data_IF_466384988567
#
_entry.id   IF_466384988567
#
_cell.length_a   1.000
_cell.length_b   1.000
_cell.length_c   1.000
_cell.angle_alpha   90.00
_cell.angle_beta   90.00
_cell.angle_gamma   90.00
#
_symmetry.space_group_name_H-M   'P 1'
#
loop_
_entity.id
_entity.type
_entity.pdbx_description
1 polymer ?
#
# COMPACT_ATOMS: atom_id res chain seq x y z
N UNK A 1 4.53 -2.75 12.72
CA UNK A 1 4.19 -3.17 11.89
C UNK A 1 2.82 -2.88 11.13
N UNK A 2 2.57 -3.36 10.28
CA UNK A 2 1.10 -3.21 9.02
C UNK A 2 0.43 -4.57 9.47
N UNK A 3 -1.13 -4.60 10.47
CA UNK A 3 -1.67 -5.52 10.44
C UNK A 3 -2.63 -6.21 9.64
N UNK A 4 -2.62 -7.85 9.67
CA UNK A 4 -3.33 -8.45 8.57
C UNK A 4 -4.68 -8.27 8.47
N UNK A 5 -5.19 -7.80 6.65
CA UNK A 5 -6.64 -7.68 6.89
C UNK A 5 -6.70 -7.10 5.21
N UNK A 6 -8.17 -6.51 5.34
CA UNK A 6 -7.96 -5.23 3.68
C UNK A 6 -7.85 -3.59 4.05
N UNK A 7 -7.45 -3.11 3.35
CA UNK A 7 -7.64 -1.69 3.18
C UNK A 7 -8.02 -1.31 2.28
N UNK A 8 -9.18 -0.15 2.83
CA UNK A 8 -9.02 0.78 1.20
C UNK A 8 -8.42 1.96 0.98
N UNK A 9 -7.67 2.32 0.27
CA UNK A 9 -6.73 3.05 -0.74
C UNK A 9 -7.45 4.59 -0.67
N UNK A 10 -7.57 5.26 -0.22
CA UNK A 10 -8.16 6.79 -0.29
C UNK A 10 -6.90 8.05 -0.41
N UNK A 11 -7.34 7.75 -2.13
CA UNK A 11 -6.49 9.22 -2.80
C UNK A 11 -6.32 10.16 -1.99
N UNK A 12 -5.14 10.55 -1.43
CA UNK A 12 -5.24 12.29 -1.08
C UNK A 12 -4.23 13.30 -2.10
N UNK A 13 -3.47 13.00 -2.91
CA UNK A 13 -3.07 13.25 -4.17
C UNK A 13 -2.02 13.03 -4.84
N UNK A 14 -2.00 13.44 -6.34
CA UNK A 14 -0.95 12.71 -7.36
C UNK A 14 -1.67 11.38 -7.86
N UNK A 15 -1.40 10.57 -8.89
CA UNK A 15 -1.92 9.75 -9.90
C UNK A 15 -1.87 8.21 -8.81
N UNK A 16 -3.10 8.03 -8.05
CA UNK A 16 -3.13 7.18 -7.83
C UNK A 16 -4.40 6.60 -8.37
N UNK A 17 -4.77 5.29 -9.02
CA UNK A 17 -6.30 5.01 -9.44
C UNK A 17 -7.10 4.81 -8.42
N UNK A 18 -8.40 4.89 -8.72
CA UNK A 18 -9.45 4.67 -7.83
C UNK A 18 -10.08 3.43 -7.59
N UNK A 19 -10.82 3.60 -6.62
CA UNK A 19 -11.07 2.26 -6.50
C UNK A 19 -10.34 0.73 -6.06
N UNK A 20 -8.80 0.90 -5.88
CA UNK A 20 -7.54 0.48 -5.30
C UNK A 20 -8.05 -0.09 -3.60
N UNK A 21 -7.78 -1.47 -4.10
CA UNK A 21 -7.70 -2.37 -2.12
C UNK A 21 -6.22 -2.44 -1.87
N UNK A 22 -5.90 -2.87 -0.38
CA UNK A 22 -4.82 -3.97 -0.62
C UNK A 22 -5.04 -4.58 0.67
N UNK A 23 -4.43 -5.78 0.39
CA UNK A 23 -4.97 -7.05 0.97
C UNK A 23 -3.46 -7.52 1.75
N UNK A 24 -3.04 -6.88 2.57
CA UNK A 24 -2.39 -7.34 3.55
C UNK A 24 -1.73 -8.61 4.13
N UNK A 25 -1.36 -9.82 4.01
CA UNK A 25 -1.44 -10.92 4.83
C UNK A 25 0.38 -10.89 5.61
N UNK A 26 1.05 -12.44 6.08
CA UNK A 26 1.93 -12.33 6.80
C UNK A 26 2.66 -11.90 5.59
N UNK A 27 3.65 -11.11 6.30
CA UNK A 27 4.95 -10.25 5.25
C UNK A 27 4.78 -10.21 3.75
N UNK A 28 3.61 -10.10 3.31
CA UNK A 28 3.49 -9.94 1.85
C UNK A 28 1.87 -9.57 1.93
N UNK A 29 1.57 -9.27 0.22
CA UNK A 29 0.23 -9.03 0.48
C UNK A 29 0.05 -8.58 -1.44
N UNK A 30 -1.20 -7.94 -1.68
CA UNK A 30 -1.70 -7.85 -3.20
C UNK A 30 -2.33 -6.30 -3.04
N UNK A 31 -2.08 -5.50 -4.12
CA UNK A 31 -2.91 -4.50 -4.48
C UNK A 31 -3.88 -5.11 -5.55
N UNK A 32 -4.84 -4.56 -5.03
CA UNK A 32 -6.55 -5.40 -5.59
C UNK A 32 -7.14 -4.36 -6.39
N UNK A 33 -8.01 -4.44 -7.62
CA UNK A 33 -8.74 -3.74 -7.93
C UNK A 33 -9.90 -4.63 -7.79
N UNK A 34 -11.11 -3.23 -6.84
CA UNK A 34 -11.90 -3.92 -6.48
C UNK A 34 -11.64 -5.65 -5.32
N UNK A 35 -12.02 -6.59 -6.20
CA UNK A 35 -12.09 -8.04 -5.27
C UNK A 35 -10.78 -8.59 -6.21
N UNK A 36 -10.51 -8.07 -7.41
CA UNK A 36 -9.48 -8.78 -8.59
C UNK A 36 -8.16 -8.34 -7.72
N UNK A 37 -7.30 -9.50 -7.67
CA UNK A 37 -5.49 -9.42 -7.17
C UNK A 37 -5.22 -8.77 -8.10
N UNK A 38 -4.27 -8.00 -8.61
CA UNK A 38 -3.28 -7.26 -10.01
C UNK A 38 -2.16 -7.89 -9.51
N UNK A 39 -1.77 -6.79 -8.38
CA UNK A 39 -0.45 -6.48 -7.86
C UNK A 39 0.37 -7.07 -6.60
N UNK A 40 0.85 -8.46 -6.73
CA UNK A 40 1.81 -8.98 -5.48
C UNK A 40 2.70 -7.68 -5.12
N UNK A 41 2.97 -7.67 -3.77
CA UNK A 41 4.04 -7.23 -3.13
C UNK A 41 4.88 -7.67 -1.84
N UNK A 42 5.61 -7.38 -1.35
CA UNK A 42 6.12 -8.10 0.10
C UNK A 42 6.10 -6.64 0.82
N UNK A 43 6.12 -7.11 1.88
CA UNK A 43 6.85 -5.91 3.36
C UNK A 43 7.40 -5.98 3.73
N UNK A 44 8.38 -4.85 3.99
CA UNK A 44 10.13 -5.18 4.30
C UNK A 44 9.43 -3.78 5.74
N UNK A 45 9.82 -3.85 6.95
CA UNK A 45 10.17 -3.03 7.61
C UNK A 45 11.39 -2.15 7.59
N UNK A 46 11.64 -1.16 7.95
CA UNK A 46 12.72 -0.01 7.74
C UNK A 46 12.44 0.28 8.89
N UNK A 47 11.98 0.05 9.86
CA UNK A 47 11.73 0.58 11.68
C UNK A 47 10.90 1.82 11.69
N UNK A 48 11.43 3.06 10.84
CA UNK A 48 10.69 4.28 10.78
C UNK A 48 9.74 4.08 10.13
N UNK A 49 9.56 3.31 9.03
CA UNK A 49 8.41 2.99 7.82
C UNK A 49 8.12 1.59 7.15
N UNK A 50 7.32 1.39 6.78
CA UNK A 50 7.14 -0.47 6.12
C UNK A 50 7.12 0.09 4.74
N UNK A 51 7.72 -0.46 4.04
CA UNK A 51 7.85 -0.86 2.56
C UNK A 51 7.01 -1.57 1.76
N UNK A 52 5.76 -1.49 1.33
CA UNK A 52 5.23 -2.51 -0.15
C UNK A 52 6.17 -2.07 -1.65
N UNK A 53 7.00 -3.27 -1.84
CA UNK A 53 7.83 -3.69 -2.45
C UNK A 53 7.09 -5.08 -3.46
N UNK A 54 6.87 -3.91 -4.99
CA UNK A 54 6.13 -4.87 -5.68
C UNK A 54 7.01 -5.97 -6.30
N UNK A 55 6.34 -6.79 -6.88
CA UNK A 55 6.94 -8.23 -7.56
C UNK A 55 7.13 -7.75 -8.97
N UNK A 56 7.45 -8.85 -9.68
CA UNK A 56 7.81 -9.00 -11.02
C UNK A 56 8.39 -7.58 -11.87
N UNK A 57 7.52 -7.53 -13.37
CA UNK A 57 7.67 -6.26 -14.30
C UNK A 57 8.01 -5.14 -13.02
N UNK A 58 6.49 -5.18 -11.77
CA UNK A 58 6.50 -3.96 -11.26
C UNK A 58 7.88 -3.39 -10.13
N UNK A 59 8.45 -4.75 -10.36
CA UNK A 59 9.82 -3.96 -8.70
C UNK A 59 10.10 -2.65 -8.72
N UNK A 60 9.84 -1.55 -9.64
CA UNK A 60 10.26 -0.51 -9.86
C UNK A 60 9.49 0.55 -8.85
N UNK A 61 8.30 -0.18 -8.41
CA UNK A 61 6.84 1.04 -7.65
C UNK A 61 7.80 0.41 -6.45
N UNK A 62 7.29 1.19 -5.36
CA UNK A 62 7.16 1.18 -3.55
C UNK A 62 6.48 2.10 -3.19
N UNK A 63 5.67 1.51 -2.28
CA UNK A 63 4.95 2.47 -1.65
C UNK A 63 5.43 2.45 0.13
N UNK A 64 5.89 3.36 0.65
CA UNK A 64 6.17 3.96 1.91
C UNK A 64 5.27 3.80 2.91
N UNK A 65 4.62 3.02 3.71
CA UNK A 65 3.37 3.72 4.78
C UNK A 65 4.26 4.10 6.02
N UNK A 66 3.83 5.17 6.56
CA UNK A 66 4.10 5.24 8.44
C UNK A 66 2.55 4.97 9.16
N UNK A 67 2.73 4.86 10.12
CA UNK A 67 1.57 5.02 11.15
C UNK A 67 0.44 6.11 10.90
N UNK A 68 -0.60 5.98 10.82
CA UNK A 68 -1.65 7.66 11.62
C UNK A 68 -2.87 6.64 12.81
N UNK A 69 -3.56 7.63 12.28
CA UNK A 69 -4.58 7.08 13.85
C UNK A 69 -5.15 6.06 13.29
N UNK A 70 -5.91 5.78 13.99
CA UNK A 70 -7.10 4.39 14.16
C UNK A 70 -6.98 3.23 13.65
N UNK A 71 -5.38 2.99 13.34
CA UNK A 71 -4.95 1.97 12.89
C UNK A 71 -4.91 1.46 11.04
N UNK A 72 -5.06 3.23 10.72
CA UNK A 72 -4.83 3.72 9.30
C UNK A 72 -3.37 3.78 9.51
N UNK A 73 -2.89 3.76 7.80
CA UNK A 73 -1.22 4.40 7.26
C UNK A 73 -1.70 5.17 6.69
N UNK A 74 -0.51 6.10 6.48
CA UNK A 74 -0.50 7.34 5.48
C UNK A 74 0.76 6.80 4.19
N UNK A 75 0.39 6.50 3.11
CA UNK A 75 0.82 6.26 1.96
C UNK A 75 1.74 7.05 1.38
N UNK A 76 3.06 7.27 1.14
CA UNK A 76 3.69 7.47 -0.42
C UNK A 76 3.71 6.55 -1.27
N UNK A 77 2.67 6.84 -2.46
CA UNK A 77 3.24 5.99 -3.64
C UNK A 77 5.06 6.52 -4.70
N UNK A 78 5.84 5.77 -4.96
CA UNK A 78 7.00 6.30 -5.50
C UNK A 78 7.66 4.65 -7.03
N UNK A 79 7.77 5.59 -8.12
CA UNK A 79 8.39 4.86 -9.05
C UNK A 79 9.59 5.46 -9.72
N UNK A 80 10.49 4.34 -9.68
CA UNK A 80 12.07 4.52 -9.82
C UNK A 80 12.34 5.80 -8.82
N UNK A 81 11.99 5.79 -7.16
CA UNK A 81 12.21 6.47 -6.34
C UNK A 81 11.72 7.88 -6.23
N UNK A 82 10.80 7.92 -7.46
CA UNK A 82 9.94 9.55 -7.50
C UNK A 82 8.98 9.30 -7.12
N UNK A 83 8.30 9.91 -5.92
CA UNK A 83 6.92 10.42 -5.29
C UNK A 83 5.89 10.82 -6.48
N UNK A 84 4.84 10.13 -6.97
CA UNK A 84 4.16 10.18 -7.61
C UNK A 84 2.41 10.14 -7.29
N UNK A 85 2.51 10.07 -5.93
CA UNK A 85 1.11 9.76 -5.47
C UNK A 85 1.64 9.97 -3.75
N UNK A 86 0.19 10.08 -2.85
CA UNK A 86 -0.11 10.22 -1.85
C UNK A 86 -1.70 9.38 -1.35
N UNK A 87 -1.42 8.43 -0.62
CA UNK A 87 -2.52 7.90 0.19
C UNK A 87 -3.03 7.77 1.43
N UNK A 88 -4.43 7.28 1.83
CA UNK A 88 -4.30 6.88 3.34
C UNK A 88 -4.87 5.43 2.97
N UNK A 89 -4.41 4.39 3.81
CA UNK A 89 -4.82 3.04 4.16
C UNK A 89 -5.88 2.52 4.97
N UNK A 90 -7.33 3.10 5.28
CA UNK A 90 -8.24 2.90 5.97
C UNK A 90 -8.64 1.41 6.14
N UNK A 91 -8.38 0.71 7.17
CA UNK A 91 -8.81 -0.59 7.70
C UNK A 91 -10.10 -0.54 6.91
N UNK A 92 -10.34 -1.60 5.77
CA UNK A 92 -12.15 -2.10 5.66
C UNK A 92 -12.77 -2.90 6.83
N UNK A 93 -13.81 -1.95 7.00
CA UNK A 93 -14.47 -2.15 8.18
C UNK A 93 -15.10 -3.76 7.42
N UNK A 94 -15.10 -5.00 8.33
CA UNK A 94 -15.96 -6.28 8.28
C UNK A 94 -17.42 -5.25 8.08
#
# INVERSE_FOLDING_TARGET
>A
MIRQGTYRVVRVSGAIPPLLRKRVGDGTGWTCLGLLPLLPFRLTDRGAHVELRYRGPLRFLVDRLTEADAGAWAGEATCLGLRYGGFLLEPASR
#
